data_IF_856909336344
#
_entry.id   IF_856909336344
#
_cell.length_a   1.000
_cell.length_b   1.000
_cell.length_c   1.000
_cell.angle_alpha   90.00
_cell.angle_beta   90.00
_cell.angle_gamma   90.00
#
_symmetry.space_group_name_H-M   'P 1'
#
loop_
_entity.id
_entity.type
_entity.pdbx_description
1 polymer ?
#
# COMPACT_ATOMS: atom_id res chain seq x y z
N UNK A 1 9.14 28.50 -67.44
CA UNK A 1 9.77 28.02 -66.58
C UNK A 1 9.61 28.50 -65.49
N UNK A 2 8.34 27.72 -64.88
CA UNK A 2 8.35 28.03 -63.71
C UNK A 2 8.38 26.69 -62.47
N UNK A 3 9.45 27.43 -61.36
CA UNK A 3 9.94 26.12 -60.65
C UNK A 3 9.00 26.48 -59.47
N UNK A 4 8.15 24.69 -59.26
CA UNK A 4 7.55 24.94 -57.74
C UNK A 4 8.60 24.67 -56.97
N UNK A 5 8.67 25.39 -55.60
CA UNK A 5 9.41 24.92 -54.24
C UNK A 5 8.54 24.35 -53.37
N UNK A 6 8.93 23.40 -53.05
CA UNK A 6 7.86 22.35 -52.44
C UNK A 6 8.31 22.75 -50.90
N UNK A 7 7.52 23.17 -50.35
CA UNK A 7 7.96 23.47 -48.78
C UNK A 7 7.54 22.52 -47.90
N UNK A 8 8.40 21.52 -47.09
CA UNK A 8 8.66 20.37 -46.66
C UNK A 8 8.46 20.98 -45.25
N UNK A 9 7.14 20.79 -44.81
CA UNK A 9 6.30 20.91 -43.13
C UNK A 9 7.44 19.50 -42.45
N UNK A 10 7.80 20.08 -41.56
CA UNK A 10 8.31 19.00 -40.79
C UNK A 10 7.37 18.87 -39.30
N UNK A 11 7.04 18.45 -39.50
CA UNK A 11 5.99 18.13 -38.36
C UNK A 11 6.48 17.39 -37.01
N UNK A 12 7.26 18.64 -36.17
CA UNK A 12 7.21 18.14 -34.77
C UNK A 12 6.29 17.63 -33.68
N UNK A 13 6.39 16.56 -33.78
CA UNK A 13 5.05 15.65 -32.65
C UNK A 13 6.00 15.44 -31.24
N UNK A 14 5.66 16.61 -30.60
CA UNK A 14 6.16 16.33 -29.51
C UNK A 14 5.96 15.54 -28.22
N UNK A 15 6.99 14.64 -27.97
CA UNK A 15 6.79 13.53 -26.86
C UNK A 15 6.57 14.22 -25.54
N UNK A 16 5.92 14.78 -25.32
CA UNK A 16 5.86 15.36 -23.94
C UNK A 16 4.93 14.30 -22.81
N UNK A 17 4.14 13.46 -23.53
CA UNK A 17 3.19 12.43 -22.84
C UNK A 17 3.83 11.49 -21.89
N UNK A 18 4.92 10.97 -21.91
CA UNK A 18 5.56 10.16 -21.81
C UNK A 18 6.54 10.50 -20.23
N UNK A 19 6.38 11.55 -19.91
CA UNK A 19 7.37 12.00 -18.40
C UNK A 19 6.12 12.33 -17.33
N UNK A 20 5.20 12.50 -17.80
CA UNK A 20 4.22 12.62 -16.51
C UNK A 20 3.88 11.64 -16.05
N UNK A 21 3.25 10.60 -16.21
CA UNK A 21 2.51 8.97 -16.62
C UNK A 21 3.68 8.10 -16.27
N UNK A 22 4.96 8.41 -16.36
CA UNK A 22 6.13 7.44 -15.20
C UNK A 22 6.24 8.37 -14.18
N UNK A 23 6.34 9.87 -14.01
CA UNK A 23 6.45 10.15 -12.89
C UNK A 23 4.95 9.92 -11.66
N UNK A 24 3.91 9.69 -12.18
CA UNK A 24 3.19 9.08 -11.52
C UNK A 24 3.08 7.81 -10.76
N UNK A 25 3.34 7.21 -11.92
CA UNK A 25 3.21 5.62 -12.04
C UNK A 25 4.16 4.95 -10.39
N UNK A 26 5.28 6.25 -11.06
CA UNK A 26 6.53 5.92 -9.62
C UNK A 26 6.32 6.61 -7.93
N UNK A 27 5.71 7.47 -8.46
CA UNK A 27 4.79 7.92 -7.31
C UNK A 27 3.98 6.99 -6.44
N UNK A 28 3.29 6.29 -6.82
CA UNK A 28 2.23 4.94 -6.82
C UNK A 28 3.56 3.58 -5.64
N UNK A 29 4.60 3.71 -6.66
CA UNK A 29 5.39 2.46 -5.87
C UNK A 29 5.69 3.29 -4.63
N UNK A 30 6.32 4.09 -4.38
CA UNK A 30 6.85 4.90 -3.41
C UNK A 30 5.58 5.18 -1.92
N UNK A 31 4.76 4.77 -2.14
CA UNK A 31 3.60 5.17 -1.02
C UNK A 31 2.99 3.86 -0.40
N UNK A 32 3.02 4.17 1.01
CA UNK A 32 2.04 3.70 1.71
C UNK A 32 0.88 3.21 0.86
N UNK A 33 0.65 1.60 0.89
CA UNK A 33 -0.88 1.58 -0.01
C UNK A 33 -1.29 -0.02 0.21
N UNK A 34 -2.55 -0.16 0.14
CA UNK A 34 -2.77 -1.86 -0.10
C UNK A 34 -3.15 -2.16 -1.41
N UNK A 35 -3.01 -3.22 -1.59
CA UNK A 35 -3.27 -4.41 -2.86
C UNK A 35 -3.79 -5.49 -2.67
N UNK A 36 -5.04 -5.07 -3.46
CA UNK A 36 -6.00 -6.45 -3.46
C UNK A 36 -5.35 -7.25 -3.71
N UNK A 37 -5.37 -8.52 -3.53
CA UNK A 37 -4.80 -9.90 -3.67
C UNK A 37 -6.40 -10.95 -4.32
N UNK A 38 -6.86 -11.46 -3.16
CA UNK A 38 -8.07 -11.75 -3.68
C UNK A 38 -9.43 -11.18 -2.85
N UNK A 39 -10.87 -11.64 -3.13
CA UNK A 39 -12.13 -11.26 -2.58
C UNK A 39 -13.29 -12.50 -2.86
N UNK A 40 -13.82 -12.96 -1.82
CA UNK A 40 -14.67 -14.31 -1.80
C UNK A 40 -15.48 -13.97 -0.79
N UNK A 41 -16.43 -15.22 -0.60
CA UNK A 41 -17.49 -15.26 0.28
C UNK A 41 -16.71 -15.04 2.08
N UNK A 42 -15.97 -16.07 1.92
CA UNK A 42 -15.26 -16.12 3.39
C UNK A 42 -14.32 -15.64 3.78
N UNK A 43 -13.37 -14.64 2.84
CA UNK A 43 -12.17 -14.46 3.46
C UNK A 43 -12.04 -12.86 2.55
N UNK A 44 -11.48 -11.92 2.42
CA UNK A 44 -10.75 -11.13 1.77
C UNK A 44 -9.13 -10.59 2.17
N UNK A 45 -8.20 -10.94 1.02
CA UNK A 45 -7.19 -10.44 1.30
C UNK A 45 -6.70 -9.48 0.56
N UNK A 46 -5.55 -9.07 1.15
CA UNK A 46 -4.61 -7.91 0.64
C UNK A 46 -2.72 -8.10 0.67
N UNK A 47 -2.36 -7.34 0.22
CA UNK A 47 -0.97 -6.94 0.68
C UNK A 47 -0.65 -5.82 1.17
N UNK A 48 -0.26 -5.46 2.61
CA UNK A 48 -0.01 -4.11 3.02
C UNK A 48 1.68 -3.47 2.38
N UNK A 49 1.75 -2.38 2.12
CA UNK A 49 3.44 -2.45 1.76
C UNK A 49 3.11 -0.45 2.45
N UNK A 50 4.28 -0.60 3.88
CA UNK A 50 3.86 0.20 5.25
C UNK A 50 5.69 1.12 4.67
N UNK A 51 5.70 2.31 4.08
CA UNK A 51 6.92 2.48 3.92
C UNK A 51 7.47 3.64 4.90
N UNK A 52 8.18 3.81 4.63
CA UNK A 52 9.07 4.41 6.00
C UNK A 52 8.35 5.58 6.26
N UNK A 53 8.17 6.50 7.66
CA UNK A 53 7.63 7.18 7.83
C UNK A 53 6.36 7.90 7.19
N UNK A 54 5.53 6.47 6.58
CA UNK A 54 4.32 7.00 5.70
C UNK A 54 3.19 5.90 6.66
N UNK A 55 2.36 6.91 7.48
CA UNK A 55 1.49 6.17 8.09
C UNK A 55 0.33 5.55 7.04
N UNK A 56 -0.10 3.85 7.58
CA UNK A 56 -1.16 3.25 6.75
C UNK A 56 -2.44 4.62 7.55
N UNK A 57 -3.61 4.62 7.01
CA UNK A 57 -4.17 6.21 7.01
C UNK A 57 -5.32 4.63 8.28
N UNK A 58 -5.89 5.87 9.12
CA UNK A 58 -7.00 5.09 10.39
C UNK A 58 -7.81 4.35 9.59
N UNK A 59 -8.03 3.36 10.31
CA UNK A 59 -8.89 1.96 10.20
C UNK A 59 -8.93 1.34 11.26
N UNK A 60 -10.08 0.45 10.58
CA UNK A 60 -10.08 -0.98 11.82
C UNK A 60 -10.72 -2.03 11.33
N UNK A 61 -10.11 -3.13 12.15
CA UNK A 61 -10.91 -4.50 11.40
C UNK A 61 -11.95 -5.09 12.15
N UNK A 62 -13.11 -5.30 11.65
CA UNK A 62 -13.92 -6.03 12.07
C UNK A 62 -14.13 -7.32 12.60
N UNK A 63 -12.60 -8.36 12.13
CA UNK A 63 -13.21 -9.47 12.10
C UNK A 63 -11.33 -10.29 12.40
N UNK A 64 -11.40 -11.37 12.84
CA UNK A 64 -10.03 -11.89 13.04
C UNK A 64 -9.35 -11.94 11.75
N UNK A 65 -7.89 -11.88 11.79
CA UNK A 65 -7.25 -12.34 10.11
C UNK A 65 -5.60 -12.57 10.50
N UNK A 66 -5.53 -13.63 9.52
CA UNK A 66 -4.07 -14.17 9.40
C UNK A 66 -2.86 -13.33 9.29
N UNK A 67 -1.89 -12.53 9.21
CA UNK A 67 -1.08 -12.03 8.74
C UNK A 67 0.37 -12.43 8.47
N UNK A 68 0.63 -12.96 7.50
CA UNK A 68 2.04 -13.24 6.90
C UNK A 68 3.10 -12.60 6.33
N UNK A 69 4.34 -12.10 7.37
CA UNK A 69 5.25 -11.11 7.58
C UNK A 69 5.93 -11.58 5.74
N UNK A 70 6.16 -10.66 4.75
CA UNK A 70 7.02 -10.77 3.58
C UNK A 70 8.11 -10.42 3.44
N UNK A 71 8.99 -9.33 4.76
CA UNK A 71 9.77 -8.86 5.37
C UNK A 71 9.81 -8.90 6.66
N UNK A 72 11.19 -8.70 7.69
CA UNK A 72 11.39 -8.37 8.79
C UNK A 72 11.13 -6.86 8.87
N UNK A 73 10.35 -6.64 10.35
CA UNK A 73 10.03 -5.50 10.60
C UNK A 73 9.45 -5.24 11.98
N UNK A 74 9.49 -3.99 12.56
CA UNK A 74 9.06 -3.53 13.64
C UNK A 74 8.13 -2.58 13.29
N UNK A 75 6.81 -2.64 13.57
CA UNK A 75 5.31 -2.00 13.18
C UNK A 75 4.95 -1.30 14.30
N UNK A 76 4.13 -0.36 14.58
CA UNK A 76 4.15 0.53 15.67
C UNK A 76 2.58 0.52 15.30
N UNK A 77 1.07 0.64 16.02
CA UNK A 77 0.23 0.56 15.69
C UNK A 77 -0.13 1.93 17.16
N UNK A 78 -0.70 2.99 16.15
CA UNK A 78 -0.68 4.07 16.71
C UNK A 78 -2.80 4.77 16.84
N UNK A 79 -3.18 4.70 17.99
CA UNK A 79 -4.80 5.41 17.84
C UNK A 79 -4.95 7.12 17.18
N UNK A 80 -5.99 7.07 17.47
CA UNK A 80 -6.55 8.39 16.46
C UNK A 80 -5.83 9.78 17.24
N UNK A 81 -4.93 9.52 18.54
CA UNK A 81 -4.53 10.55 19.29
C UNK A 81 -3.01 10.44 18.63
N UNK A 82 -2.38 9.48 18.06
CA UNK A 82 -0.83 8.99 17.51
C UNK A 82 -0.39 8.88 18.71
N UNK A 83 -0.70 8.49 19.75
CA UNK A 83 0.07 7.41 20.94
C UNK A 83 0.04 5.90 20.62
N UNK A 84 1.14 5.56 20.67
CA UNK A 84 1.46 3.60 20.05
C UNK A 84 0.30 2.85 21.51
N UNK A 85 -0.15 1.97 20.84
CA UNK A 85 -0.87 1.57 21.61
C UNK A 85 -0.64 0.16 21.59
N UNK A 86 0.27 -0.30 20.63
CA UNK A 86 1.05 -1.86 20.36
C UNK A 86 1.99 -1.68 19.09
N UNK A 87 3.25 -2.78 19.30
CA UNK A 87 4.39 -3.17 18.32
C UNK A 87 4.61 -4.32 18.31
N UNK A 88 4.37 -4.43 17.40
CA UNK A 88 4.77 -5.83 16.63
C UNK A 88 5.99 -5.99 16.00
N UNK A 89 6.75 -7.14 16.15
CA UNK A 89 7.59 -7.41 15.52
C UNK A 89 7.26 -8.87 14.53
N UNK A 90 7.66 -8.14 13.44
CA UNK A 90 7.35 -9.65 12.59
C UNK A 90 8.88 -9.78 12.18
N UNK A 91 8.66 -11.21 11.36
CA UNK A 91 9.63 -11.93 11.34
C UNK A 91 9.39 -12.53 9.91
N UNK A 92 10.19 -12.24 8.55
CA UNK A 92 9.41 -12.67 7.55
C UNK A 92 9.51 -14.45 7.13
N UNK A 93 8.45 -14.63 6.69
CA UNK A 93 7.70 -15.86 6.32
C UNK A 93 7.25 -16.69 7.53
N UNK A 94 7.08 -15.84 8.48
CA UNK A 94 5.79 -16.43 9.76
C UNK A 94 4.65 -15.90 9.52
N UNK A 95 3.60 -16.57 9.75
CA UNK A 95 2.28 -16.33 10.54
C UNK A 95 1.85 -16.13 11.53
N UNK A 96 0.78 -15.15 11.67
CA UNK A 96 0.55 -14.35 13.08
C UNK A 96 -0.97 -14.20 12.97
N UNK A 97 -1.71 -14.44 14.12
CA UNK A 97 -3.07 -14.15 14.20
C UNK A 97 -3.54 -12.98 14.90
N UNK A 98 -4.11 -12.31 14.24
CA UNK A 98 -4.71 -11.32 14.72
C UNK A 98 -5.63 -10.90 15.12
N UNK A 99 -6.55 -10.29 16.24
CA UNK A 99 -8.31 -10.80 16.50
C UNK A 99 -8.96 -9.20 16.46
N UNK A 100 -10.15 -8.89 15.79
CA UNK A 100 -10.98 -8.03 15.46
C UNK A 100 -10.61 -6.85 16.57
N UNK A 101 -10.50 -5.57 16.22
CA UNK A 101 -10.09 -4.65 16.78
C UNK A 101 -11.45 -4.15 18.10
N UNK A 102 -11.21 -3.86 19.20
CA UNK A 102 -12.32 -3.48 19.91
C UNK A 102 -13.30 -2.43 19.27
N UNK A 103 -15.10 -3.08 19.58
CA UNK A 103 -15.78 -1.90 19.00
C UNK A 103 -15.32 -0.20 18.97
N UNK A 104 -15.23 0.36 17.78
CA UNK A 104 -15.50 1.90 17.91
C UNK A 104 -14.09 2.47 18.38
N UNK A 105 -12.83 1.39 18.41
CA UNK A 105 -11.60 1.85 18.35
C UNK A 105 -11.42 1.69 17.25
N UNK A 106 -10.63 2.34 16.28
CA UNK A 106 -9.54 2.37 14.62
C UNK A 106 -8.03 3.04 15.21
N UNK A 107 -7.15 2.66 14.14
CA UNK A 107 -5.52 2.59 14.80
C UNK A 107 -4.67 3.13 13.07
N UNK A 108 -4.27 3.57 13.05
CA UNK A 108 -2.72 3.41 11.77
C UNK A 108 -1.77 2.67 12.35
N UNK A 109 -1.09 2.05 10.78
CA UNK A 109 0.00 1.51 11.17
C UNK A 109 1.36 2.36 11.23
N UNK A 110 2.15 2.45 11.41
CA UNK A 110 3.18 3.30 11.85
C UNK A 110 4.66 2.51 11.02
N UNK A 111 5.57 2.69 10.14
CA UNK A 111 6.82 2.05 10.08
C UNK A 111 8.06 3.12 10.49
N UNK A 112 8.78 3.17 11.58
CA UNK A 112 9.38 3.95 11.80
C UNK A 112 10.90 3.77 11.43
N UNK A 113 11.33 2.51 11.02
CA UNK A 113 11.96 1.65 10.34
C UNK A 113 12.71 2.57 9.14
N UNK A 114 13.74 2.18 8.44
CA UNK A 114 14.22 2.74 7.22
C UNK A 114 13.53 1.78 6.02
N UNK A 115 12.71 0.33 6.04
CA UNK A 115 12.88 0.14 4.95
C UNK A 115 11.31 -0.42 4.82
N UNK A 116 11.05 -0.34 3.50
CA UNK A 116 9.51 -0.73 3.64
C UNK A 116 9.13 -2.29 4.75
N UNK A 117 7.90 -2.33 4.84
CA UNK A 117 7.11 -3.73 5.49
C UNK A 117 6.27 -3.76 5.12
N UNK A 118 6.33 -5.15 4.46
CA UNK A 118 5.50 -5.31 3.50
C UNK A 118 4.47 -7.18 4.27
N UNK A 119 3.25 -6.87 4.36
CA UNK A 119 2.45 -8.20 4.86
C UNK A 119 1.42 -8.54 3.63
N UNK A 120 1.25 -9.79 3.78
CA UNK A 120 -0.39 -10.74 3.43
C UNK A 120 -1.12 -10.40 4.37
N UNK A 121 -2.14 -9.70 4.53
CA UNK A 121 -3.34 -10.29 5.72
C UNK A 121 -4.45 -10.66 4.79
N UNK A 122 -4.99 -11.73 5.47
CA UNK A 122 -6.11 -12.65 4.67
C UNK A 122 -7.04 -12.25 6.07
N UNK A 123 -8.07 -11.43 5.92
CA UNK A 123 -9.25 -11.18 6.91
C UNK A 123 -9.95 -11.79 6.80
N UNK A 124 -11.00 -12.22 7.55
CA UNK A 124 -12.80 -13.37 7.47
C UNK A 124 -13.59 -12.40 7.30
N UNK A 125 -14.85 -12.67 6.78
CA UNK A 125 -15.66 -11.97 6.88
C UNK A 125 -16.70 -12.23 7.78
N UNK A 126 -16.92 -13.16 8.19
CA UNK A 126 -17.79 -13.40 9.18
C UNK A 126 -16.97 -14.36 10.62
N UNK A 127 -17.10 -13.99 11.56
CA UNK A 127 -16.76 -14.53 12.88
C UNK A 127 -18.00 -15.80 13.27
N UNK A 128 -17.43 -16.75 13.43
CA UNK A 128 -18.52 -17.79 14.14
C UNK A 128 -19.45 -17.23 15.69
#
# INVERSE_FOLDING_TARGET
MQRFRTTAIACTLSFVVGASAMWAQQQGQTATRREPQFDNDHVRAWKSIIMPKQPLAQHRHEHGRALIALTDGQLKVVDKDGKTVNTYNWERGKAYWLDADPPGQTHADVNDTSKPIEVIVVELKRDK
#
